data_IF_196059465517
#
_entry.id   IF_196059465517
#
_cell.length_a   1.000
_cell.length_b   1.000
_cell.length_c   1.000
_cell.angle_alpha   90.00
_cell.angle_beta   90.00
_cell.angle_gamma   90.00
#
_symmetry.space_group_name_H-M   'P 1'
#
loop_
_entity.id
_entity.type
_entity.pdbx_description
1 polymer ?
#
# COMPACT_ATOMS: atom_id res chain seq x y z
N UNK A 1 13.23 3.87 -6.10
CA UNK A 1 12.19 5.30 -6.17
C UNK A 1 10.87 4.47 -6.09
N UNK A 2 10.53 3.37 -7.09
CA UNK A 2 9.16 2.57 -6.84
C UNK A 2 8.50 2.00 -5.37
N UNK A 3 9.60 1.86 -5.01
CA UNK A 3 9.20 1.46 -3.31
C UNK A 3 8.36 2.71 -2.58
N UNK A 4 9.41 3.79 -2.48
CA UNK A 4 8.78 5.59 -2.44
C UNK A 4 7.30 5.55 -3.10
N UNK A 5 7.21 5.90 -3.91
CA UNK A 5 6.11 5.85 -4.45
C UNK A 5 4.31 5.18 -4.59
N UNK A 6 5.08 3.82 -3.96
CA UNK A 6 4.39 2.71 -3.59
C UNK A 6 3.52 3.56 -2.13
N UNK A 7 4.64 3.66 -0.97
CA UNK A 7 4.35 4.10 0.17
C UNK A 7 3.83 5.67 0.45
N UNK A 8 4.23 6.32 -0.24
CA UNK A 8 3.14 7.82 -0.63
C UNK A 8 1.83 7.95 -1.20
N UNK A 9 1.63 6.92 -2.25
CA UNK A 9 0.54 6.37 -3.10
C UNK A 9 -0.43 5.85 -2.24
N UNK A 10 -0.11 5.28 -1.41
CA UNK A 10 -1.09 4.48 0.09
C UNK A 10 -1.23 5.98 1.06
N UNK A 11 -0.16 7.05 1.34
CA UNK A 11 -0.80 7.88 1.87
C UNK A 11 -1.31 9.36 1.88
N UNK A 12 -0.90 8.97 0.48
CA UNK A 12 -2.12 9.83 -0.09
C UNK A 12 -3.29 9.65 -0.27
N UNK A 13 -3.73 8.17 -0.35
CA UNK A 13 -4.93 7.52 -0.13
C UNK A 13 -5.67 7.73 1.09
N UNK A 14 -4.69 8.10 2.24
CA UNK A 14 -5.15 7.88 3.49
C UNK A 14 -5.15 9.63 3.88
N UNK A 15 -4.51 10.59 3.25
CA UNK A 15 -4.68 12.52 3.10
C UNK A 15 -6.11 12.57 2.18
N UNK A 16 -6.61 11.82 1.23
CA UNK A 16 -7.54 12.17 0.37
C UNK A 16 -8.92 11.62 0.81
N UNK A 17 -8.77 10.34 1.66
CA UNK A 17 -9.92 9.92 1.81
C UNK A 17 -9.74 10.53 3.83
N UNK A 18 -9.79 11.56 4.21
CA UNK A 18 -9.35 12.27 5.06
C UNK A 18 -10.69 11.92 6.17
N UNK A 19 -11.94 11.10 5.88
CA UNK A 19 -13.35 10.53 5.96
C UNK A 19 -13.02 9.12 6.35
N UNK A 20 -11.65 8.19 5.79
CA UNK A 20 -11.69 7.36 6.19
C UNK A 20 -10.38 6.58 5.41
N UNK A 21 -9.55 6.34 6.14
CA UNK A 21 -8.65 5.23 5.93
C UNK A 21 -7.16 5.57 6.37
N UNK A 22 -6.41 4.25 7.32
CA UNK A 22 -5.08 4.23 7.67
C UNK A 22 -4.67 2.88 7.20
N UNK A 23 -3.39 2.20 7.58
CA UNK A 23 -3.39 0.75 7.77
C UNK A 23 -2.65 0.27 8.79
N UNK A 24 -3.07 -0.65 9.75
CA UNK A 24 -2.12 -0.89 10.61
C UNK A 24 -1.18 -2.10 10.24
N UNK A 25 -0.02 -1.35 11.35
CA UNK A 25 1.09 -2.76 11.43
C UNK A 25 1.27 -2.65 13.20
N UNK A 26 1.08 -3.99 13.65
CA UNK A 26 1.47 -3.87 15.42
C UNK A 26 3.00 -3.97 15.87
N UNK A 27 3.31 -3.53 15.02
CA UNK A 27 5.18 -3.41 14.77
C UNK A 27 5.84 -2.51 14.91
N UNK A 28 6.28 -1.49 15.83
CA UNK A 28 6.81 -0.16 16.20
C UNK A 28 7.93 0.10 15.05
N UNK A 29 8.81 -1.24 14.46
CA UNK A 29 10.11 -0.91 13.91
C UNK A 29 9.94 -0.98 12.42
N UNK A 30 8.30 -1.38 11.84
CA UNK A 30 7.78 -1.54 10.82
C UNK A 30 7.63 -0.05 10.22
N UNK A 31 6.91 0.50 11.60
CA UNK A 31 6.44 1.84 11.33
C UNK A 31 7.18 2.86 11.01
N UNK A 32 8.18 2.74 12.06
CA UNK A 32 9.95 3.56 11.59
C UNK A 32 10.00 3.43 10.26
N UNK A 33 10.18 1.90 9.66
CA UNK A 33 10.47 1.36 8.62
C UNK A 33 9.80 1.95 7.25
N UNK A 34 8.07 2.35 7.27
CA UNK A 34 7.28 3.02 6.29
C UNK A 34 7.65 4.33 6.22
N UNK A 35 7.52 5.00 7.23
CA UNK A 35 7.71 6.69 7.71
C UNK A 35 9.47 6.70 6.91
N UNK A 36 10.56 5.99 7.91
CA UNK A 36 11.84 6.51 7.53
C UNK A 36 11.66 6.30 5.24
N UNK A 37 10.86 5.52 5.04
CA UNK A 37 11.31 5.08 3.43
C UNK A 37 10.31 6.14 2.92
N UNK A 38 9.49 7.57 3.27
CA UNK A 38 8.91 8.60 2.91
C UNK A 38 10.22 9.51 2.64
N UNK A 39 10.24 10.65 2.13
CA UNK A 39 11.08 12.20 2.40
C UNK A 39 10.58 12.11 3.81
N UNK A 40 11.76 12.21 4.59
CA UNK A 40 12.03 12.80 6.12
C UNK A 40 11.08 14.09 6.22
N UNK A 41 11.28 14.90 5.22
CA UNK A 41 10.29 16.28 5.35
C UNK A 41 9.07 16.27 5.17
N UNK A 42 8.48 15.75 4.56
CA UNK A 42 7.16 14.95 4.56
C UNK A 42 6.13 14.44 5.57
N UNK A 43 7.38 13.55 6.10
CA UNK A 43 6.85 12.55 7.22
C UNK A 43 6.74 13.94 8.49
N UNK A 44 7.72 14.44 8.16
CA UNK A 44 7.66 15.64 9.61
C UNK A 44 6.77 16.67 9.35
N UNK A 45 6.50 17.04 8.21
CA UNK A 45 4.98 17.94 7.44
C UNK A 45 4.02 17.38 7.85
N UNK A 46 3.51 15.63 8.19
CA UNK A 46 2.41 15.41 8.56
C UNK A 46 2.17 15.54 9.84
N UNK A 47 3.49 15.40 10.33
CA UNK A 47 3.23 15.48 12.08
C UNK A 47 3.26 16.65 12.75
N UNK A 48 3.46 18.02 11.95
CA UNK A 48 3.22 19.03 12.57
C UNK A 48 2.35 20.10 11.83
N UNK A 49 1.53 19.23 10.93
CA UNK A 49 -0.02 19.47 10.31
C UNK A 49 -0.94 19.44 11.30
N UNK A 50 -1.64 20.57 11.63
CA UNK A 50 -2.88 20.54 12.66
C UNK A 50 -3.91 21.17 11.82
N UNK A 51 -5.14 20.49 11.70
CA UNK A 51 -6.37 20.71 11.05
C UNK A 51 -7.22 21.92 11.30
N UNK A 52 -7.79 23.14 10.85
CA UNK A 52 -8.26 24.04 11.07
C UNK A 52 -9.81 23.57 11.28
N UNK A 53 -10.26 23.48 12.74
CA UNK A 53 -11.50 22.80 12.56
C UNK A 53 -12.85 23.51 12.10
N UNK A 54 -12.72 25.38 11.80
CA UNK A 54 -13.64 25.91 11.09
C UNK A 54 -13.59 25.31 9.68
N UNK A 55 -12.52 25.07 9.16
CA UNK A 55 -12.26 24.87 7.82
C UNK A 55 -13.29 23.35 7.47
N UNK A 56 -13.04 22.95 8.48
CA UNK A 56 -13.81 21.26 8.29
C UNK A 56 -15.46 21.58 8.67
N UNK A 57 -16.27 22.52 9.26
CA UNK A 57 -17.25 23.37 8.91
C UNK A 57 -17.34 23.32 7.99
N UNK A 58 -16.82 24.61 7.37
CA UNK A 58 -17.24 24.89 5.81
C UNK A 58 -16.94 23.86 4.96
N UNK A 59 -16.34 22.95 5.12
CA UNK A 59 -16.36 21.37 3.98
C UNK A 59 -17.99 21.13 4.30
N UNK A 60 -18.13 20.84 5.53
CA UNK A 60 -18.94 19.58 5.99
C UNK A 60 -20.75 20.79 5.64
N UNK A 61 -20.72 21.63 5.77
CA UNK A 61 -21.95 22.75 5.47
C UNK A 61 -21.80 22.55 3.89
N UNK A 62 -20.64 23.31 3.47
CA UNK A 62 -21.36 22.61 1.84
C UNK A 62 -21.59 21.51 1.19
N UNK A 63 -20.75 20.29 1.99
CA UNK A 63 -21.22 18.73 1.17
C UNK A 63 -23.15 18.81 1.54
N UNK A 64 -22.89 19.22 3.11
CA UNK A 64 -24.40 18.99 3.36
C UNK A 64 -25.89 19.60 2.26
N UNK A 65 -25.67 20.98 2.23
CA UNK A 65 -26.00 21.57 1.18
C UNK A 65 -25.98 21.59 -0.32
N UNK A 66 -24.88 21.08 -0.76
CA UNK A 66 -25.38 20.92 -1.78
C UNK A 66 -25.70 19.56 -2.37
N UNK A 67 -25.44 18.36 -1.53
CA UNK A 67 -26.12 16.72 -1.23
C UNK A 67 -27.69 16.70 -1.14
N UNK A 68 -28.40 17.74 -0.49
CA UNK A 68 -29.54 18.58 -0.68
C UNK A 68 -30.23 18.93 -1.90
N UNK A 69 -29.48 19.80 -1.92
CA UNK A 69 -30.09 20.47 -3.46
C UNK A 69 -29.66 20.03 -4.49
N UNK A 70 -28.51 19.46 -4.87
CA UNK A 70 -28.13 19.10 -6.28
C UNK A 70 -27.45 17.47 -6.38
N UNK A 71 -27.91 16.60 -5.26
CA UNK A 71 -27.17 15.50 -4.70
C UNK A 71 -26.66 14.70 -4.82
N UNK A 72 -25.22 15.80 -5.13
CA UNK A 72 -23.34 16.03 -5.00
C UNK A 72 -23.32 16.97 -4.41
N UNK A 73 -21.80 16.87 -3.98
CA UNK A 73 -20.98 18.33 -3.97
C UNK A 73 -19.57 17.97 -4.22
N UNK A 74 -18.97 18.65 -5.11
CA UNK A 74 -17.47 18.70 -5.80
C UNK A 74 -16.88 20.04 -5.16
N UNK A 75 -15.44 19.67 -4.95
CA UNK A 75 -14.67 20.12 -4.40
C UNK A 75 -13.30 20.51 -5.83
N UNK A 76 -12.82 21.47 -5.44
CA UNK A 76 -11.28 21.22 -6.22
C UNK A 76 -10.06 22.16 -5.14
N UNK A 77 -9.57 21.27 -5.23
CA UNK A 77 -8.39 21.15 -4.08
C UNK A 77 -6.94 21.48 -4.81
N UNK A 78 -6.14 22.92 -4.44
CA UNK A 78 -4.50 23.21 -5.44
C UNK A 78 -3.82 23.40 -4.48
N UNK A 79 -2.95 23.15 -4.54
CA UNK A 79 -1.56 23.96 -3.45
C UNK A 79 -1.34 25.30 -4.27
N UNK A 80 -0.97 25.65 -3.25
CA UNK A 80 -0.25 27.18 -3.62
C UNK A 80 0.91 27.07 -2.87
N UNK A 81 2.05 27.02 -3.55
CA UNK A 81 3.35 26.95 -3.21
C UNK A 81 4.07 27.88 -2.65
N UNK A 82 3.80 29.18 -3.22
CA UNK A 82 4.24 30.39 -2.33
C UNK A 82 4.15 30.95 -1.03
N UNK A 83 2.36 30.30 -1.17
CA UNK A 83 1.74 31.06 0.14
C UNK A 83 2.12 29.67 0.96
N UNK A 84 1.83 28.59 0.84
CA UNK A 84 2.02 27.34 1.42
C UNK A 84 0.86 27.30 2.18
N UNK A 85 -0.17 27.04 1.08
CA UNK A 85 -1.57 26.99 1.02
C UNK A 85 -2.22 26.54 0.15
N UNK A 86 -3.22 25.07 1.32
CA UNK A 86 -4.19 24.56 -0.45
C UNK A 86 -5.66 25.29 -0.02
N UNK A 87 -5.94 25.91 -1.37
CA UNK A 87 -7.25 26.39 -1.41
C UNK A 87 -8.20 25.25 -1.82
N UNK A 88 -9.44 25.71 -1.77
CA UNK A 88 -10.62 24.72 -1.21
C UNK A 88 -11.57 25.56 -1.92
N UNK A 89 -12.03 25.15 -3.72
CA UNK A 89 -12.79 25.89 -4.35
C UNK A 89 -14.44 24.59 -4.56
N UNK A 90 -15.24 25.69 -4.83
CA UNK A 90 -16.30 25.05 -5.72
C UNK A 90 -16.49 24.90 -7.22
N UNK A 91 -17.36 23.79 -7.76
CA UNK A 91 -17.43 24.23 -9.52
C UNK A 91 -17.20 25.02 -9.96
N UNK A 92 -17.76 26.17 -9.40
CA UNK A 92 -18.03 27.79 -9.74
C UNK A 92 -16.16 28.57 -9.62
N UNK A 93 -15.43 27.84 -9.71
CA UNK A 93 -14.16 28.58 -8.91
C UNK A 93 -14.20 29.63 -7.75
N UNK A 94 -15.61 29.72 -6.50
CA UNK A 94 -15.38 30.10 -5.55
C UNK A 94 -14.88 29.41 -4.54
N UNK A 95 -14.12 29.49 -3.35
CA UNK A 95 -13.34 29.49 -2.17
C UNK A 95 -13.92 29.42 -1.42
N UNK A 96 -14.42 27.83 -0.89
CA UNK A 96 -15.18 27.45 0.37
C UNK A 96 -14.02 27.43 1.43
N UNK A 97 -12.38 27.12 1.66
CA UNK A 97 -11.67 27.69 2.66
C UNK A 97 -10.45 27.37 2.18
N UNK A 98 -9.14 28.02 2.88
CA UNK A 98 -7.93 27.76 2.62
C UNK A 98 -7.37 27.11 3.92
N UNK A 99 -6.53 26.27 3.76
CA UNK A 99 -5.74 25.71 5.25
C UNK A 99 -4.28 26.00 4.57
N UNK A 100 -4.01 26.35 5.94
CA UNK A 100 -2.54 26.22 5.71
C UNK A 100 -1.89 25.40 6.12
N UNK A 101 -0.76 24.88 4.92
CA UNK A 101 0.19 23.94 5.36
C UNK A 101 1.30 24.05 5.89
N UNK A 102 2.34 23.13 6.76
CA UNK A 102 3.64 23.29 6.83
C UNK A 102 4.48 22.74 5.69
N UNK A 103 5.46 23.56 6.10
CA UNK A 103 6.61 24.22 4.70
C UNK A 103 7.00 22.85 4.61
N UNK A 104 7.88 21.74 5.20
CA UNK A 104 8.29 20.95 5.38
C UNK A 104 6.93 19.98 4.12
N UNK A 105 6.08 20.04 4.48
CA UNK A 105 4.94 19.18 3.68
C UNK A 105 4.76 19.89 2.36
N UNK A 106 4.83 21.20 2.21
CA UNK A 106 4.48 21.13 0.66
C UNK A 106 5.49 21.85 0.05
N UNK A 107 6.88 21.79 0.13
CA UNK A 107 7.90 21.36 -0.05
C UNK A 107 8.75 20.06 -0.73
N UNK A 108 8.00 19.12 0.08
CA UNK A 108 7.83 17.48 -0.83
C UNK A 108 6.91 16.96 -1.81
N UNK A 109 5.79 17.92 -2.05
CA UNK A 109 5.06 17.92 -2.63
C UNK A 109 5.11 19.04 -4.17
N UNK A 110 5.87 18.98 -5.17
CA UNK A 110 6.16 20.38 -6.00
C UNK A 110 4.66 20.96 -6.82
N UNK A 111 4.20 19.71 -6.47
CA UNK A 111 2.44 20.28 -7.46
C UNK A 111 1.72 19.02 -6.67
N UNK A 112 0.21 19.36 -6.55
CA UNK A 112 -1.11 19.19 -6.05
C UNK A 112 -2.38 20.06 -6.45
N UNK A 113 -2.88 18.53 -7.63
CA UNK A 113 -4.40 19.08 -7.67
C UNK A 113 -5.20 17.83 -7.62
N UNK A 114 -6.58 18.12 -6.70
CA UNK A 114 -7.33 17.20 -6.74
C UNK A 114 -9.48 17.67 -6.42
N UNK A 115 -9.60 16.72 -7.56
CA UNK A 115 -10.92 17.08 -7.68
C UNK A 115 -11.80 15.79 -6.68
N UNK A 116 -13.02 16.09 -6.03
CA UNK A 116 -13.73 15.13 -5.07
C UNK A 116 -15.15 15.66 -5.11
N UNK A 117 -15.46 14.10 -5.51
CA UNK A 117 -16.94 14.49 -5.36
C UNK A 117 -17.81 13.92 -4.31
N UNK A 118 -18.65 13.84 -3.49
CA UNK A 118 -19.19 13.28 -2.42
C UNK A 118 -20.69 13.41 -2.64
N UNK A 119 -21.50 11.79 -3.11
CA UNK A 119 -22.33 11.78 -2.80
C UNK A 119 -23.40 10.62 -1.80
N UNK A 120 -24.63 10.57 -2.01
CA UNK A 120 -25.05 9.38 -1.05
C UNK A 120 -25.93 8.56 -2.20
N UNK A 121 -25.16 6.93 -1.84
CA UNK A 121 -25.69 5.55 -2.13
C UNK A 121 -26.15 5.11 -0.66
N UNK A 122 -27.27 5.01 -1.27
CA UNK A 122 -28.07 4.11 -0.28
C UNK A 122 -28.44 4.87 1.15
N UNK A 123 -28.04 5.68 1.61
CA UNK A 123 -27.84 6.47 3.03
C UNK A 123 -26.32 6.46 3.14
N UNK A 124 -25.60 5.74 2.81
CA UNK A 124 -24.26 5.82 3.01
C UNK A 124 -23.40 6.50 2.04
N UNK A 125 -22.53 7.45 2.82
CA UNK A 125 -21.46 8.26 1.66
C UNK A 125 -20.76 7.59 1.13
N UNK A 126 -20.70 8.13 -0.45
CA UNK A 126 -19.84 7.62 -1.66
C UNK A 126 -19.15 9.01 -1.95
N UNK A 127 -17.72 8.97 -1.46
CA UNK A 127 -16.57 9.63 -2.07
C UNK A 127 -15.82 8.77 -3.31
N UNK A 128 -15.57 10.03 -4.18
CA UNK A 128 -15.08 9.73 -5.48
C UNK A 128 -13.81 10.79 -5.80
N UNK A 129 -12.91 10.55 -5.78
CA UNK A 129 -11.49 11.35 -5.68
C UNK A 129 -10.69 11.40 -7.10
N UNK A 130 -10.33 12.55 -7.57
CA UNK A 130 -8.99 11.83 -8.87
C UNK A 130 -8.12 13.31 -8.67
N UNK A 131 -6.53 12.35 -8.32
CA UNK A 131 -5.73 13.38 -7.78
C UNK A 131 -4.33 13.34 -8.57
N UNK A 132 -4.38 14.60 -9.24
CA UNK A 132 -2.78 14.70 -9.88
C UNK A 132 -1.49 15.37 -8.78
N UNK A 133 -0.63 15.02 -8.78
CA UNK A 133 0.46 15.41 -7.58
C UNK A 133 1.80 15.16 -8.20
N UNK A 134 2.66 16.08 -8.01
CA UNK A 134 4.45 15.37 -8.60
C UNK A 134 4.90 15.38 -7.59
N UNK A 135 5.93 14.20 -7.19
CA UNK A 135 6.27 13.78 -6.38
C UNK A 135 7.62 13.20 -7.07
N UNK A 136 9.00 12.85 -5.98
CA UNK A 136 10.07 12.33 -6.64
C UNK A 136 10.33 12.82 -8.42
N UNK A 137 10.03 13.94 -8.50
CA UNK A 137 10.25 14.36 -10.11
C UNK A 137 9.30 13.67 -11.49
N UNK A 138 8.11 12.80 -10.64
CA UNK A 138 7.36 12.58 -11.37
C UNK A 138 5.92 12.70 -11.34
N UNK A 139 5.37 12.74 -12.19
CA UNK A 139 3.86 13.32 -12.08
C UNK A 139 3.08 11.41 -12.15
N UNK A 140 1.87 11.16 -10.80
CA UNK A 140 1.35 10.49 -10.62
C UNK A 140 -0.29 11.34 -10.72
N UNK A 141 -1.47 10.31 -11.52
CA UNK A 141 -2.79 10.43 -11.14
C UNK A 141 -2.97 9.36 -10.45
N UNK A 142 -4.30 9.53 -9.31
CA UNK A 142 -4.54 8.56 -8.49
C UNK A 142 -6.08 9.02 -8.77
N UNK A 143 -6.72 7.47 -8.83
CA UNK A 143 -8.30 7.99 -8.49
C UNK A 143 -8.73 7.24 -7.49
N UNK A 144 -9.95 7.31 -6.78
CA UNK A 144 -10.54 6.61 -5.39
C UNK A 144 -11.83 7.02 -5.82
N UNK A 145 -12.23 5.63 -5.44
CA UNK A 145 -13.70 6.01 -5.07
C UNK A 145 -14.10 4.98 -3.52
N UNK A 146 -14.56 5.10 -2.65
CA UNK A 146 -14.89 5.00 -1.18
C UNK A 146 -16.09 4.91 -0.70
N UNK A 147 -16.86 3.78 -0.34
CA UNK A 147 -18.33 3.74 0.09
C UNK A 147 -18.42 3.41 1.32
N UNK A 148 -18.40 4.54 2.45
CA UNK A 148 -19.12 4.27 4.06
C UNK A 148 -19.59 3.23 3.94
N UNK A 149 -19.64 2.69 5.44
CA UNK A 149 -20.77 1.86 6.00
C UNK A 149 -21.89 3.28 6.56
N UNK A 150 -21.72 3.84 6.76
CA UNK A 150 -23.17 4.81 7.16
C UNK A 150 -22.46 6.05 6.59
N UNK A 151 -23.52 6.85 6.57
CA UNK A 151 -23.36 8.67 6.35
C UNK A 151 -22.28 9.41 6.90
N UNK A 152 -20.98 9.82 6.63
CA UNK A 152 -20.53 10.32 7.33
C UNK A 152 -20.86 11.52 7.71
N UNK A 153 -20.57 12.16 9.14
CA UNK A 153 -20.71 13.21 9.77
C UNK A 153 -19.25 13.80 10.81
N UNK A 154 -19.60 15.32 11.14
CA UNK A 154 -18.87 16.13 11.14
C UNK A 154 -17.80 15.85 12.36
N UNK A 155 -18.46 14.73 13.32
CA UNK A 155 -17.82 14.21 14.24
C UNK A 155 -16.77 12.99 14.16
N UNK A 156 -16.95 12.06 12.82
CA UNK A 156 -16.40 10.85 12.39
C UNK A 156 -14.93 11.92 11.45
N UNK A 157 -15.30 12.86 10.89
CA UNK A 157 -14.11 13.61 10.54
C UNK A 157 -13.15 14.67 10.87
N UNK A 158 -13.30 15.21 12.14
CA UNK A 158 -12.86 15.17 13.93
C UNK A 158 -11.76 14.21 14.45
N UNK A 159 -12.44 13.33 14.64
CA UNK A 159 -11.96 11.75 15.10
C UNK A 159 -10.94 11.58 13.98
N UNK A 160 -10.72 11.16 12.49
CA UNK A 160 -9.66 10.70 11.68
C UNK A 160 -8.46 11.90 11.88
N UNK A 161 -8.91 12.91 11.67
CA UNK A 161 -8.34 14.66 11.80
C UNK A 161 -7.14 14.05 12.87
N UNK A 162 -8.00 14.35 14.56
CA UNK A 162 -7.44 13.68 15.32
C UNK A 162 -6.15 12.85 15.51
N UNK A 163 -6.23 11.46 14.80
CA UNK A 163 -5.93 10.45 14.84
C UNK A 163 -4.37 10.33 13.69
N UNK A 164 -4.42 11.70 13.05
CA UNK A 164 -3.41 11.58 11.90
C UNK A 164 -2.04 11.79 12.40
N UNK A 165 -1.38 12.56 13.72
CA UNK A 165 -0.66 12.22 14.73
C UNK A 165 -0.29 11.03 15.01
N UNK A 166 -1.12 9.59 15.27
CA UNK A 166 -0.84 7.97 14.98
C UNK A 166 -1.39 7.58 13.67
N UNK A 167 -0.87 7.14 12.69
CA UNK A 167 -1.25 6.72 11.55
C UNK A 167 -2.03 5.51 11.39
N UNK A 168 -1.84 4.76 12.85
CA UNK A 168 -2.32 3.38 12.90
C UNK A 168 -3.45 3.33 13.41
N UNK A 169 -3.38 4.35 14.43
CA UNK A 169 -5.03 4.60 15.03
C UNK A 169 -6.05 4.97 14.14
N UNK A 170 -5.08 6.05 13.50
CA UNK A 170 -6.11 7.09 12.00
C UNK A 170 -6.45 5.62 11.07
N UNK A 171 -5.79 4.36 11.21
CA UNK A 171 -6.44 3.29 9.85
C UNK A 171 -7.19 2.86 10.39
N UNK A 172 -7.36 1.89 11.96
CA UNK A 172 -8.02 1.18 12.41
C UNK A 172 -9.41 2.10 12.73
N UNK A 173 -9.69 3.25 13.03
CA UNK A 173 -11.04 3.98 13.01
C UNK A 173 -11.50 3.99 11.24
N UNK A 174 -10.57 4.40 10.22
CA UNK A 174 -11.01 4.70 9.14
C UNK A 174 -11.34 2.96 8.60
N UNK A 175 -10.77 2.28 8.56
CA UNK A 175 -11.07 0.81 8.11
C UNK A 175 -12.75 0.48 8.39
N UNK A 176 -12.61 0.49 9.96
CA UNK A 176 -13.95 0.15 11.01
C UNK A 176 -15.38 1.11 10.22
N UNK A 177 -14.86 2.27 9.39
CA UNK A 177 -16.27 2.94 8.60
C UNK A 177 -16.27 2.92 7.41
N UNK A 178 -15.43 1.94 6.59
CA UNK A 178 -15.83 1.76 5.25
C UNK A 178 -16.12 0.06 4.57
N UNK A 179 -17.06 0.25 3.92
CA UNK A 179 -17.55 -0.66 3.10
C UNK A 179 -16.76 -1.81 2.34
N UNK A 180 -16.55 -0.66 1.31
CA UNK A 180 -15.32 -0.79 0.57
C UNK A 180 -14.48 0.45 -0.33
N UNK A 181 -13.60 0.39 -0.45
CA UNK A 181 -12.22 1.62 -1.47
C UNK A 181 -11.98 0.54 -2.68
N UNK A 182 -12.01 1.43 -3.75
CA UNK A 182 -10.38 1.21 -4.79
C UNK A 182 -9.47 1.96 -4.91
N UNK A 183 -8.45 2.27 -5.14
CA UNK A 183 -7.88 3.10 -5.77
C UNK A 183 -7.13 2.43 -6.82
N UNK A 184 -6.60 3.87 -7.97
CA UNK A 184 -5.99 3.09 -8.78
C UNK A 184 -5.02 4.39 -8.97
N UNK A 185 -3.82 3.99 -9.38
CA UNK A 185 -2.64 4.47 -9.24
C UNK A 185 -1.66 4.61 -10.98
N UNK A 186 -1.81 5.94 -11.49
CA UNK A 186 -1.30 6.03 -12.71
C UNK A 186 0.22 6.45 -12.83
N UNK A 187 0.63 5.91 -13.91
CA UNK A 187 2.18 7.27 -14.04
C UNK A 187 1.73 8.30 -15.11
N UNK A 188 2.79 8.84 -15.39
CA UNK A 188 2.74 10.26 -16.16
C UNK A 188 2.35 10.02 -17.41
N UNK A 189 2.29 8.83 -18.52
CA UNK A 189 1.79 8.20 -19.56
C UNK A 189 0.22 7.89 -19.52
N UNK A 190 -0.18 7.90 -18.51
CA UNK A 190 -1.94 7.38 -17.81
C UNK A 190 -1.32 5.76 -18.15
N UNK A 191 -0.36 4.82 -17.49
CA UNK A 191 -0.39 3.57 -17.70
C UNK A 191 -0.75 3.37 -16.19
N UNK A 192 -1.51 2.14 -15.78
CA UNK A 192 -2.15 1.73 -14.42
C UNK A 192 -0.92 1.08 -13.83
N UNK A 193 -0.24 1.42 -12.51
CA UNK A 193 1.01 1.23 -12.19
C UNK A 193 0.75 0.47 -10.53
N UNK A 194 -0.70 0.55 -10.14
CA UNK A 194 -0.65 0.71 -9.09
C UNK A 194 -2.53 -0.10 -8.38
N UNK A 195 -3.31 -0.77 -8.42
CA UNK A 195 -4.55 -0.63 -7.74
C UNK A 195 -4.46 -1.60 -6.21
N UNK A 196 -5.28 -0.83 -5.05
CA UNK A 196 -5.41 -0.70 -4.01
C UNK A 196 -7.14 -1.13 -3.58
N UNK A 197 -7.74 -2.23 -3.24
CA UNK A 197 -8.91 -2.96 -3.67
C UNK A 197 -9.24 -3.08 -1.62
N UNK A 198 -10.14 -2.57 -0.99
CA UNK A 198 -10.49 -3.31 0.15
C UNK A 198 -12.02 -3.28 0.50
N UNK A 199 -12.46 -4.61 0.43
CA UNK A 199 -13.29 -4.74 0.81
C UNK A 199 -13.65 -5.87 2.33
N UNK A 200 -14.65 -5.36 2.91
CA UNK A 200 -14.98 -6.20 4.19
C UNK A 200 -13.74 -7.11 5.37
N UNK A 201 -12.96 -5.54 5.34
CA UNK A 201 -11.81 -6.08 6.02
C UNK A 201 -10.55 -7.11 5.23
N UNK A 202 -10.48 -7.47 3.84
CA UNK A 202 -9.89 -7.67 3.32
C UNK A 202 -8.92 -6.62 2.44
N UNK A 203 -7.80 -6.74 1.46
CA UNK A 203 -7.16 -5.79 1.16
C UNK A 203 -6.67 -6.85 -0.24
N UNK A 204 -6.66 -6.10 -1.06
CA UNK A 204 -5.63 -6.54 -2.23
C UNK A 204 -4.91 -5.58 -2.85
N UNK A 205 -3.56 -5.94 -2.96
CA UNK A 205 -2.72 -4.81 -3.70
C UNK A 205 -2.48 -5.11 -5.34
N UNK A 206 -2.73 -5.18 -5.73
CA UNK A 206 -2.29 -5.26 -7.68
C UNK A 206 -1.01 -4.59 -8.11
N UNK A 207 0.42 -4.23 -8.18
CA UNK A 207 1.51 -3.82 -8.73
C UNK A 207 1.89 -4.17 -9.99
N UNK A 208 2.02 -3.54 -11.16
CA UNK A 208 2.10 -3.35 -12.12
C UNK A 208 3.97 -3.06 -12.61
N UNK A 209 5.01 -3.90 -12.99
CA UNK A 209 6.00 -3.76 -12.93
C UNK A 209 6.27 -3.16 -14.45
N UNK A 210 6.54 -1.54 -15.00
CA UNK A 210 6.88 -1.42 -16.03
C UNK A 210 7.99 -2.18 -16.66
N UNK A 211 7.70 -2.66 -17.89
CA UNK A 211 8.71 -3.15 -18.85
C UNK A 211 8.56 -4.67 -19.14
N UNK A 212 8.01 -5.62 -18.10
CA UNK A 212 8.40 -6.48 -18.22
C UNK A 212 6.92 -7.64 -18.28
N UNK A 213 6.08 -7.04 -17.92
CA UNK A 213 4.33 -7.74 -17.55
C UNK A 213 5.00 -8.52 -16.42
N UNK A 214 5.32 -7.97 -15.49
CA UNK A 214 5.51 -8.80 -13.80
C UNK A 214 4.31 -7.81 -13.55
N UNK A 215 3.55 -8.45 -12.58
CA UNK A 215 2.13 -7.86 -11.97
C UNK A 215 2.43 -8.61 -10.32
N UNK A 216 2.72 -8.22 -9.65
CA UNK A 216 2.21 -8.85 -8.31
C UNK A 216 1.12 -8.41 -7.38
N UNK A 217 0.39 -9.31 -7.13
CA UNK A 217 -0.33 -9.28 -5.74
C UNK A 217 -0.21 -9.57 -4.31
N UNK A 218 -0.71 -8.73 -3.73
CA UNK A 218 -0.67 -8.77 -2.41
C UNK A 218 -1.78 -8.98 -1.68
N UNK A 219 -2.49 -10.09 -1.39
CA UNK A 219 -3.79 -10.38 -0.63
C UNK A 219 -3.61 -10.26 0.87
N UNK A 220 -4.25 -9.41 1.38
CA UNK A 220 -4.31 -9.52 3.45
C UNK A 220 -5.73 -10.06 3.32
N UNK A 221 -5.98 -11.23 4.28
CA UNK A 221 -7.08 -11.92 5.06
C UNK A 221 -7.51 -10.74 5.88
N UNK A 222 -6.71 -10.22 6.87
CA UNK A 222 -6.82 -9.56 7.73
C UNK A 222 -6.07 -8.76 8.45
N UNK A 223 -6.15 -7.12 7.99
CA UNK A 223 -5.78 -5.88 8.36
C UNK A 223 -5.09 -5.85 9.40
N UNK A 224 -5.73 -6.53 10.91
CA UNK A 224 -5.00 -6.02 12.42
C UNK A 224 -3.94 -6.45 12.56
N UNK A 225 -3.74 -7.73 11.44
CA UNK A 225 -2.91 -8.87 12.08
C UNK A 225 -1.45 -8.54 10.19
N UNK A 226 -1.95 -7.66 9.25
CA UNK A 226 -1.45 -7.97 7.75
C UNK A 226 -1.15 -9.42 7.54
N UNK A 227 -1.52 -10.33 7.78
CA UNK A 227 -1.39 -11.82 7.53
C UNK A 227 -2.14 -11.79 5.90
N UNK A 228 -1.85 -12.51 5.16
CA UNK A 228 -1.92 -13.09 3.55
C UNK A 228 -1.08 -13.97 3.11
N UNK A 229 -1.42 -13.27 1.61
CA UNK A 229 -0.33 -14.31 0.97
C UNK A 229 0.51 -13.08 -0.45
N UNK A 230 1.01 -13.26 -1.06
CA UNK A 230 1.52 -12.69 -2.01
C UNK A 230 1.95 -13.54 -2.93
N UNK A 231 1.80 -12.82 -4.59
CA UNK A 231 1.70 -14.08 -5.62
C UNK A 231 2.94 -13.03 -6.73
N UNK A 232 3.22 -13.33 -7.17
CA UNK A 232 4.11 -12.78 -8.45
C UNK A 232 3.75 -13.66 -9.79
N UNK A 233 3.61 -12.82 -10.59
CA UNK A 233 3.55 -13.19 -12.34
C UNK A 233 4.33 -12.71 -13.22
N UNK A 234 4.25 -13.31 -13.88
CA UNK A 234 5.28 -13.32 -15.28
C UNK A 234 4.21 -13.06 -16.50
N UNK A 235 4.01 -11.99 -17.91
CA UNK A 235 2.85 -12.98 -18.39
C UNK A 235 1.60 -13.63 -17.95
N UNK A 236 1.22 -13.29 -16.85
CA UNK A 236 0.02 -13.76 -16.47
C UNK A 236 0.65 -15.60 -15.84
N UNK A 237 0.80 -15.61 -15.82
CA UNK A 237 1.77 -17.12 -15.61
C UNK A 237 2.41 -16.79 -13.92
N UNK A 238 1.88 -17.60 -12.73
CA UNK A 238 2.15 -17.52 -11.79
C UNK A 238 3.69 -17.76 -11.51
N UNK A 239 4.51 -17.59 -10.63
CA UNK A 239 6.18 -17.23 -10.80
C UNK A 239 6.64 -17.99 -9.41
N UNK A 240 5.91 -17.14 -8.60
CA UNK A 240 6.42 -17.28 -6.84
C UNK A 240 4.79 -17.10 -6.64
N UNK A 241 4.75 -17.36 -4.94
CA UNK A 241 4.06 -17.47 -3.79
C UNK A 241 4.69 -17.36 -2.81
N UNK A 242 3.98 -17.03 -1.64
CA UNK A 242 4.63 -16.73 -0.63
C UNK A 242 3.44 -16.40 1.05
N UNK A 243 3.68 -16.83 1.88
CA UNK A 243 2.20 -16.69 3.07
C UNK A 243 2.96 -15.35 3.51
N UNK A 244 2.38 -14.14 4.57
CA UNK A 244 2.44 -13.25 4.82
C UNK A 244 1.30 -13.19 6.12
N UNK A 245 2.94 -12.96 7.40
CA UNK A 245 2.53 -12.90 8.39
C UNK A 245 3.03 -11.83 9.15
N UNK A 246 1.74 -10.76 9.66
CA UNK A 246 2.70 -9.56 10.43
C UNK A 246 3.32 -8.80 9.74
N UNK A 247 2.97 -8.88 8.10
CA UNK A 247 3.61 -7.63 7.07
C UNK A 247 4.91 -8.77 6.28
N UNK A 248 5.35 -9.58 6.99
CA UNK A 248 6.50 -10.07 6.61
C UNK A 248 6.18 -11.95 5.85
N UNK A 249 6.75 -12.06 5.27
CA UNK A 249 7.10 -13.52 4.56
C UNK A 249 7.46 -14.63 5.17
N UNK A 250 6.19 -15.59 5.72
CA UNK A 250 6.50 -16.45 6.85
C UNK A 250 6.24 -17.45 6.40
N UNK A 251 6.61 -18.80 6.56
CA UNK A 251 6.18 -19.95 5.96
C UNK A 251 7.02 -20.41 4.72
N UNK A 252 5.56 -21.44 3.97
CA UNK A 252 6.67 -21.68 2.72
C UNK A 252 6.37 -20.66 1.30
N UNK A 253 7.72 -20.48 1.25
CA UNK A 253 8.03 -20.01 0.00
C UNK A 253 8.00 -20.66 -1.68
N UNK A 254 7.23 -20.56 -2.44
CA UNK A 254 7.52 -21.16 -3.92
C UNK A 254 7.88 -20.58 -4.98
N UNK A 255 8.38 -21.18 -5.84
CA UNK A 255 9.02 -20.57 -7.30
C UNK A 255 8.40 -21.79 -8.27
N UNK A 256 7.78 -21.33 -9.04
CA UNK A 256 7.21 -21.80 -10.39
C UNK A 256 8.25 -21.98 -11.36
N UNK A 257 7.58 -23.24 -12.27
CA UNK A 257 8.04 -23.42 -13.65
C UNK A 257 6.84 -22.69 -14.22
N UNK A 258 7.77 -22.11 -15.62
CA UNK A 258 6.55 -21.76 -16.91
C UNK A 258 5.66 -22.53 -16.97
N UNK A 259 5.82 -23.85 -16.95
CA UNK A 259 4.57 -24.86 -17.16
C UNK A 259 3.84 -25.09 -15.66
N UNK A 260 3.75 -24.18 -14.45
CA UNK A 260 3.35 -24.16 -13.50
C UNK A 260 3.74 -25.26 -12.67
N UNK A 261 4.69 -26.30 -12.62
CA UNK A 261 5.12 -27.14 -11.74
C UNK A 261 6.04 -26.40 -10.53
N UNK A 262 6.22 -26.83 -9.49
CA UNK A 262 6.99 -26.28 -8.48
C UNK A 262 8.48 -26.74 -8.71
N UNK A 263 9.22 -25.41 -8.96
CA UNK A 263 10.50 -25.55 -9.22
C UNK A 263 11.54 -25.53 -7.76
N UNK A 264 11.07 -24.26 -6.82
CA UNK A 264 11.27 -24.18 -5.87
C UNK A 264 10.59 -24.08 -4.33
N UNK A 265 10.82 -24.69 -3.54
CA UNK A 265 9.92 -24.75 -2.18
C UNK A 265 10.83 -24.33 -0.86
N UNK A 266 11.21 -23.20 -0.22
CA UNK A 266 12.09 -22.73 1.29
C UNK A 266 11.17 -22.49 1.71
N UNK A 267 11.49 -22.58 3.19
CA UNK A 267 10.84 -21.95 4.52
C UNK A 267 12.01 -20.67 4.77
N UNK A 268 10.97 -19.92 4.99
CA UNK A 268 10.95 -18.48 5.47
C UNK A 268 10.32 -18.37 6.55
N UNK A 269 11.35 -17.63 7.62
CA UNK A 269 10.54 -16.74 8.96
C UNK A 269 11.06 -15.18 9.13
N UNK A 270 10.12 -14.81 9.52
CA UNK A 270 10.49 -13.41 9.49
C UNK A 270 11.09 -12.51 7.87
N UNK A 271 10.80 -12.99 7.07
CA UNK A 271 11.26 -12.35 5.83
C UNK A 271 12.48 -13.17 5.19
N UNK A 272 12.97 -13.98 6.14
CA UNK A 272 14.74 -14.54 6.04
C UNK A 272 14.26 -16.53 5.68
N UNK A 273 15.03 -16.81 5.15
CA UNK A 273 15.63 -18.19 4.60
C UNK A 273 15.73 -18.18 6.09
N UNK A 274 14.86 -19.59 6.69
CA UNK A 274 15.18 -20.08 7.34
C UNK A 274 14.49 -21.28 7.67
N UNK A 275 15.69 -23.04 7.88
CA UNK A 275 14.96 -24.14 7.44
C UNK A 275 15.34 -24.75 6.03
N UNK A 276 14.34 -25.56 5.69
CA UNK A 276 15.16 -26.37 4.23
C UNK A 276 14.57 -25.61 2.97
N UNK A 277 15.30 -25.58 1.99
CA UNK A 277 15.00 -25.28 0.79
C UNK A 277 15.30 -26.71 0.09
N UNK A 278 14.09 -26.57 -0.92
CA UNK A 278 14.37 -28.07 -1.74
C UNK A 278 14.07 -27.21 -3.47
N UNK A 279 14.47 -27.91 -4.13
CA UNK A 279 14.68 -27.71 -6.02
C UNK A 279 14.43 -28.74 -6.43
N UNK A 280 13.11 -28.45 -7.76
CA UNK A 280 12.78 -29.85 -8.14
C UNK A 280 13.34 -29.81 -9.84
N UNK A 281 13.34 -30.81 -10.25
CA UNK A 281 13.27 -30.84 -11.55
C UNK A 281 11.91 -31.12 -12.38
N UNK A 282 11.61 -30.23 -13.28
CA UNK A 282 10.49 -29.94 -13.97
C UNK A 282 9.86 -31.52 -14.01
N UNK A 283 10.42 -32.89 -13.92
CA UNK A 283 9.52 -33.92 -13.60
C UNK A 283 9.39 -34.17 -12.13
N UNK A 284 8.86 -33.10 -11.53
CA UNK A 284 8.77 -33.48 -9.77
C UNK A 284 9.93 -33.91 -8.80
N UNK A 285 11.12 -34.65 -9.25
CA UNK A 285 12.05 -35.01 -8.51
C UNK A 285 12.49 -34.08 -8.23
N UNK A 286 13.32 -34.22 -6.78
CA UNK A 286 14.45 -33.64 -6.23
C UNK A 286 15.66 -33.73 -7.03
N UNK A 287 15.91 -32.06 -7.16
CA UNK A 287 17.20 -31.73 -8.01
C UNK A 287 18.33 -31.25 -6.61
N UNK A 288 17.98 -30.81 -5.72
CA UNK A 288 18.76 -30.00 -4.74
C UNK A 288 18.25 -29.89 -3.07
N UNK A 289 18.01 -30.40 -2.21
CA UNK A 289 18.06 -30.24 -0.88
C UNK A 289 19.58 -29.12 0.14
N UNK A 290 18.79 -28.38 0.40
CA UNK A 290 19.79 -27.35 1.48
C UNK A 290 19.07 -27.20 2.69
N UNK A 291 19.88 -26.53 3.53
CA UNK A 291 19.27 -26.39 4.45
C UNK A 291 20.24 -24.38 5.10
N UNK A 292 19.15 -23.78 5.63
CA UNK A 292 19.16 -21.72 5.78
C UNK A 292 18.68 -22.15 7.29
N UNK A 293 19.80 -21.19 8.15
CA UNK A 293 19.63 -20.29 9.60
C UNK A 293 19.84 -19.32 9.23
N UNK A 294 18.68 -18.26 9.81
CA UNK A 294 19.07 -17.03 9.65
C UNK A 294 19.70 -16.05 8.06
N UNK A 295 19.03 -16.64 7.18
CA UNK A 295 19.55 -16.22 6.08
C UNK A 295 20.92 -16.57 5.28
N UNK A 296 21.59 -17.34 6.03
CA UNK A 296 22.92 -18.51 5.52
C UNK A 296 22.25 -19.84 5.36
N UNK A 297 23.54 -20.36 4.99
CA UNK A 297 23.94 -21.52 4.30
C UNK A 297 24.59 -22.48 5.84
N UNK A 298 23.39 -23.32 6.23
CA UNK A 298 23.70 -24.04 8.10
C UNK A 298 23.37 -25.28 7.52
N UNK A 299 24.41 -26.30 7.49
CA UNK A 299 23.62 -27.86 7.55
C UNK A 299 24.02 -28.53 6.28
N UNK A 300 23.44 -29.27 5.53
CA UNK A 300 23.70 -29.81 4.42
C UNK A 300 23.18 -29.44 3.19
N UNK A 301 23.92 -29.45 1.78
CA UNK A 301 23.53 -29.26 0.91
C UNK A 301 23.95 -30.43 -0.13
N UNK A 302 22.60 -31.35 -0.95
CA UNK A 302 23.12 -32.19 -1.72
C UNK A 302 22.17 -32.34 -3.08
N UNK A 303 22.90 -32.11 -4.04
CA UNK A 303 22.97 -32.17 -5.09
C UNK A 303 22.41 -33.96 -5.66
N UNK A 304 21.48 -34.03 -6.62
CA UNK A 304 20.49 -34.64 -6.96
C UNK A 304 20.50 -34.70 -8.73
N UNK A 305 21.04 -35.82 -9.44
CA UNK A 305 20.61 -36.09 -10.76
C UNK A 305 19.24 -36.76 -11.00
N UNK A 306 18.58 -36.45 -12.21
CA UNK A 306 17.17 -37.35 -12.19
C UNK A 306 16.43 -38.32 -11.84
N UNK A 307 18.02 -39.50 -12.10
CA UNK A 307 17.76 -40.81 -11.28
C UNK A 307 17.97 -41.07 -10.21
N UNK A 308 18.16 -40.12 -8.96
CA UNK A 308 18.01 -39.69 -7.92
C UNK A 308 19.69 -39.95 -7.47
N UNK A 309 20.50 -40.25 -8.08
CA UNK A 309 21.99 -40.46 -7.44
C UNK A 309 22.49 -39.13 -7.46
N UNK A 310 23.46 -39.61 -6.50
CA UNK A 310 24.29 -37.93 -5.61
C UNK A 310 25.32 -37.57 -6.68
N UNK A 311 24.98 -36.08 -7.17
CA UNK A 311 25.98 -35.87 -7.61
C UNK A 311 27.18 -34.94 -7.09
N UNK A 312 26.43 -34.23 -5.72
CA UNK A 312 27.76 -33.27 -5.07
C UNK A 312 26.54 -33.38 -3.58
N UNK A 313 27.89 -33.80 -2.79
CA UNK A 313 27.62 -33.18 -0.86
C UNK A 313 28.33 -32.59 -0.61
N UNK A 314 27.63 -31.56 0.28
CA UNK A 314 28.75 -30.44 1.19
C UNK A 314 27.78 -29.64 2.01
N UNK A 315 28.78 -29.80 3.27
CA UNK A 315 28.15 -29.35 4.43
C UNK A 315 28.63 -27.73 4.68
N UNK A 316 27.76 -27.08 5.25
CA UNK A 316 27.81 -25.46 5.84
C UNK A 316 27.77 -24.88 6.58
N UNK A 317 28.34 -23.94 7.20
CA UNK A 317 28.26 -22.84 8.77
C UNK A 317 28.15 -21.65 8.34
N UNK A 318 27.43 -20.94 8.89
CA UNK A 318 26.97 -19.91 8.35
C UNK A 318 27.65 -19.54 7.08
N UNK A 319 27.63 -19.61 6.01
CA UNK A 319 27.76 -19.67 4.81
C UNK A 319 29.37 -20.28 4.10
N UNK A 320 29.99 -20.80 5.30
CA UNK A 320 31.02 -21.22 5.16
C UNK A 320 31.22 -22.68 4.91
N UNK A 321 31.75 -23.18 3.66
CA UNK A 321 32.19 -24.86 3.75
C UNK A 321 32.93 -25.80 4.31
N UNK A 322 32.43 -26.55 4.94
CA UNK A 322 33.35 -27.37 6.50
C UNK A 322 34.12 -28.43 5.88
N UNK A 323 33.25 -29.25 4.70
CA UNK A 323 33.35 -30.13 4.04
C UNK A 323 32.60 -30.65 2.70
N UNK A 324 32.98 -31.09 2.00
CA UNK A 324 32.29 -31.60 0.36
C UNK A 324 32.37 -33.46 0.60
#
# INVERSE_FOLDING_TARGET
>A
MRRKIFILTILIFLFTNIIGLAVENPNPTTQESVIAALDPDFAEGIKEYKPNLENIDKMFNYIEKNIKQKGRAIFYDKLNQEKKELIVTDENNKIIYIEKLPEKLVNSIPYFEAKRTYSLKNGKTLNYSEINLETFGKRIKIKTETLSKNRINKKDAIEALSLMSDLNKAAQNGYSKIEYSNMETFDENDNLILTVKFKNKKMVIEQEIEGDKVKMITYFDNLNTMNGKMEAYVNDTLVSSMQIKNSLPEGESKIFYPSGKILTVTNVKNGTMDGTMKVFYENGKIRMIGHFKDGKKDGEFIEYEEDGSIVDKALYKNDEMISQ
#
